data_IF_008308375141
#
_entry.id   IF_008308375141
#
_cell.length_a   1.000
_cell.length_b   1.000
_cell.length_c   1.000
_cell.angle_alpha   90.00
_cell.angle_beta   90.00
_cell.angle_gamma   90.00
#
_symmetry.space_group_name_H-M   'P 1'
#
loop_
_entity.id
_entity.type
_entity.pdbx_description
1 polymer ?
#
# COMPACT_ATOMS: atom_id res chain seq x y z
N UNK A 1 -15.66 -8.47 -16.13
CA UNK A 1 -15.48 -6.76 -15.49
C UNK A 1 -14.77 -5.79 -16.26
N UNK A 2 -14.92 -4.72 -15.35
CA UNK A 2 -14.81 -3.54 -16.25
C UNK A 2 -12.85 -3.33 -16.42
N UNK A 3 -12.63 -3.21 -17.75
CA UNK A 3 -11.49 -2.92 -18.80
C UNK A 3 -10.77 -1.76 -17.78
N UNK A 4 -11.90 -0.77 -17.61
CA UNK A 4 -11.11 0.30 -17.37
C UNK A 4 -11.26 0.96 -15.57
N UNK A 5 -10.22 2.06 -15.44
CA UNK A 5 -10.46 2.35 -13.88
C UNK A 5 -10.51 4.50 -14.27
N UNK A 6 -11.32 4.96 -13.41
CA UNK A 6 -11.54 6.32 -13.65
C UNK A 6 -11.15 6.99 -12.21
N UNK A 7 -10.77 7.83 -12.99
CA UNK A 7 -10.34 9.45 -11.80
C UNK A 7 -10.75 10.64 -12.01
N UNK A 8 -11.82 11.15 -10.90
CA UNK A 8 -12.48 12.49 -10.88
C UNK A 8 -11.55 13.55 -10.99
N UNK A 9 -11.78 14.79 -11.40
CA UNK A 9 -10.77 15.97 -11.22
C UNK A 9 -11.49 17.32 -11.23
N UNK A 10 -11.16 18.50 -10.45
CA UNK A 10 -11.42 19.53 -10.90
C UNK A 10 -10.52 20.12 -11.89
N UNK A 11 -11.59 21.02 -12.47
CA UNK A 11 -10.48 21.76 -13.56
C UNK A 11 -9.64 22.85 -12.58
N UNK A 12 -8.46 22.50 -12.71
CA UNK A 12 -6.75 23.74 -12.59
C UNK A 12 -6.17 23.45 -13.42
N UNK A 13 -5.25 23.87 -12.87
CA UNK A 13 -3.84 24.17 -13.84
C UNK A 13 -3.10 22.85 -13.52
N UNK A 14 -2.81 22.32 -12.48
CA UNK A 14 -2.10 20.63 -12.17
C UNK A 14 -3.17 19.75 -12.92
N UNK A 15 -4.32 20.13 -12.67
CA UNK A 15 -4.94 18.71 -13.82
C UNK A 15 -5.27 18.66 -15.32
N UNK A 16 -4.89 20.27 -15.43
CA UNK A 16 -4.67 20.40 -17.41
C UNK A 16 -3.22 19.89 -17.49
N UNK A 17 -2.17 20.49 -16.76
CA UNK A 17 -0.91 20.28 -17.13
C UNK A 17 -0.89 19.02 -17.42
N UNK A 18 -0.80 18.10 -16.51
CA UNK A 18 -1.32 16.29 -16.17
C UNK A 18 -1.35 16.00 -17.19
N UNK A 19 -2.76 16.55 -17.79
CA UNK A 19 -3.63 16.06 -18.82
C UNK A 19 -2.81 16.32 -20.60
N UNK A 20 -1.94 17.21 -20.07
CA UNK A 20 -1.36 18.18 -21.65
C UNK A 20 0.12 17.23 -21.82
N UNK A 21 0.86 17.06 -20.21
CA UNK A 21 2.00 16.36 -20.53
C UNK A 21 1.98 14.78 -20.23
N UNK A 22 0.90 13.88 -20.42
CA UNK A 22 0.72 12.64 -20.26
C UNK A 22 1.42 12.18 -18.87
N UNK A 23 1.50 13.29 -17.67
CA UNK A 23 2.05 13.03 -16.61
C UNK A 23 0.66 12.46 -15.50
N UNK A 24 1.04 11.77 -14.34
CA UNK A 24 0.29 10.99 -13.45
C UNK A 24 0.27 11.56 -12.19
N UNK A 25 0.00 12.49 -11.35
CA UNK A 25 0.07 12.37 -10.17
C UNK A 25 -0.01 11.72 -9.02
N UNK A 26 1.30 11.43 -8.09
CA UNK A 26 0.85 10.84 -6.74
C UNK A 26 0.84 11.44 -5.96
N UNK A 27 0.45 11.66 -4.58
CA UNK A 27 -0.50 12.04 -3.56
C UNK A 27 0.46 11.25 -2.46
N UNK A 28 1.33 12.04 -1.92
CA UNK A 28 1.94 11.21 -0.46
C UNK A 28 1.11 11.56 0.32
N UNK A 29 0.91 10.19 1.45
CA UNK A 29 -0.06 10.25 2.10
C UNK A 29 -0.32 11.34 3.37
N UNK A 30 0.64 11.88 3.57
CA UNK A 30 0.62 12.93 4.67
C UNK A 30 -0.24 13.87 4.15
N UNK A 31 -0.45 14.46 2.70
CA UNK A 31 -0.98 14.91 1.88
C UNK A 31 -2.71 15.01 2.25
N UNK A 32 -3.41 13.67 2.81
CA UNK A 32 -4.60 13.46 2.49
C UNK A 32 -5.06 13.88 3.86
N UNK A 33 -6.32 14.35 3.64
CA UNK A 33 -7.27 15.07 4.94
C UNK A 33 -8.19 14.19 5.46
N UNK A 34 -8.29 12.94 5.05
CA UNK A 34 -8.98 12.13 5.75
C UNK A 34 -8.10 11.46 6.98
N UNK A 35 -8.82 11.81 8.56
CA UNK A 35 -7.77 11.58 9.91
C UNK A 35 -7.75 9.86 9.63
N UNK A 36 -7.88 9.16 8.76
CA UNK A 36 -8.40 7.39 9.04
C UNK A 36 -7.57 6.92 7.62
N UNK A 37 -7.26 7.96 6.57
CA UNK A 37 -6.45 7.37 5.41
C UNK A 37 -5.09 6.98 5.42
N UNK A 38 -4.44 6.33 5.64
CA UNK A 38 -2.78 5.41 5.32
C UNK A 38 -2.42 5.66 6.64
N UNK A 39 -3.32 5.71 7.89
CA UNK A 39 -2.88 5.51 9.14
C UNK A 39 -2.96 4.21 9.64
N UNK A 40 -2.31 3.92 9.19
CA UNK A 40 -2.02 2.01 9.53
C UNK A 40 -2.23 1.68 10.97
N UNK A 41 -3.76 1.45 11.69
CA UNK A 41 -3.72 1.06 12.52
C UNK A 41 -4.33 0.03 13.12
N UNK A 42 -3.86 -1.20 14.01
CA UNK A 42 -3.79 -2.60 13.44
C UNK A 42 -4.57 -2.83 14.56
N UNK A 43 -5.22 -3.68 15.23
CA UNK A 43 -5.56 -4.36 16.72
C UNK A 43 -3.75 -5.61 16.82
N UNK A 44 -3.76 -6.09 17.49
CA UNK A 44 -2.52 -7.28 17.71
C UNK A 44 -3.50 -8.46 18.46
N UNK A 45 -5.05 -8.35 18.26
CA UNK A 45 -5.71 -9.62 18.69
C UNK A 45 -5.50 -10.91 17.85
N UNK A 46 -4.80 -11.90 17.95
CA UNK A 46 -4.94 -12.95 17.69
C UNK A 46 -3.56 -13.19 17.03
N UNK A 47 -2.78 -12.20 16.88
CA UNK A 47 -1.35 -12.64 16.43
C UNK A 47 -0.40 -13.49 17.17
N UNK A 48 0.46 -14.26 16.57
CA UNK A 48 1.58 -14.55 17.42
C UNK A 48 2.71 -14.97 17.18
N UNK A 49 3.73 -15.12 17.63
CA UNK A 49 4.82 -15.31 17.32
C UNK A 49 5.51 -15.69 15.64
N UNK A 50 4.40 -15.97 15.10
CA UNK A 50 5.29 -16.82 13.58
C UNK A 50 4.45 -15.49 12.72
N UNK A 51 3.66 -14.82 12.91
CA UNK A 51 3.56 -13.88 12.52
C UNK A 51 4.01 -12.45 12.34
N UNK A 52 5.14 -12.32 13.59
CA UNK A 52 6.01 -11.28 14.18
C UNK A 52 7.30 -12.02 13.45
N UNK A 53 7.56 -12.90 13.66
CA UNK A 53 8.89 -13.87 12.38
C UNK A 53 8.56 -13.15 11.01
N UNK A 54 7.45 -13.30 10.22
CA UNK A 54 7.52 -13.00 9.43
C UNK A 54 7.13 -11.56 8.90
N UNK A 55 7.18 -11.01 9.61
CA UNK A 55 7.33 -9.75 9.58
C UNK A 55 8.66 -8.98 9.26
N UNK A 56 9.36 -9.05 10.66
CA UNK A 56 10.31 -9.13 10.46
C UNK A 56 11.36 -9.41 9.83
N UNK A 57 11.74 -10.55 9.13
CA UNK A 57 12.16 -11.44 8.09
C UNK A 57 11.80 -10.33 7.02
N UNK A 58 10.62 -9.99 6.75
CA UNK A 58 10.79 -9.08 5.39
C UNK A 58 11.16 -7.72 5.65
N UNK A 59 10.87 -7.29 6.73
CA UNK A 59 11.72 -5.55 7.23
C UNK A 59 13.67 -6.22 6.83
N UNK A 60 13.79 -7.30 7.35
CA UNK A 60 15.16 -7.08 7.52
C UNK A 60 15.99 -7.49 6.02
N UNK A 61 15.03 -8.30 5.01
CA UNK A 61 15.08 -7.86 3.97
C UNK A 61 15.31 -7.12 2.96
N UNK A 62 14.50 -6.08 3.44
CA UNK A 62 14.40 -5.00 2.91
C UNK A 62 15.62 -3.74 3.50
N UNK A 63 15.68 -4.01 4.66
CA UNK A 63 16.66 -3.07 5.54
C UNK A 63 17.90 -3.49 5.23
N UNK A 64 18.21 -4.62 5.30
CA UNK A 64 20.19 -5.30 5.29
C UNK A 64 19.68 -6.40 4.16
N UNK A 65 19.34 -6.37 3.23
CA UNK A 65 19.39 -7.13 1.59
C UNK A 65 21.04 -7.88 1.45
N UNK A 66 22.11 -7.26 2.68
CA UNK A 66 23.61 -8.31 2.69
C UNK A 66 23.19 -9.21 3.57
N UNK A 67 22.14 -9.41 4.57
CA UNK A 67 22.52 -10.40 5.30
C UNK A 67 21.93 -11.72 4.01
N UNK A 68 23.08 -12.92 4.94
CA UNK A 68 22.56 -14.43 4.24
C UNK A 68 21.04 -14.80 4.75
N UNK A 69 20.41 -15.84 4.19
CA UNK A 69 19.16 -16.10 5.14
C UNK A 69 19.30 -16.84 5.99
N UNK A 70 20.46 -17.62 6.79
CA UNK A 70 20.85 -17.58 7.63
C UNK A 70 20.77 -16.49 8.96
N UNK A 71 22.21 -15.72 8.94
CA UNK A 71 21.90 -14.68 9.69
C UNK A 71 20.88 -13.66 9.61
N UNK A 72 20.25 -13.72 8.67
CA UNK A 72 18.41 -13.28 8.75
C UNK A 72 17.99 -13.68 9.84
N UNK A 73 17.71 -15.13 9.49
CA UNK A 73 17.26 -15.74 10.66
C UNK A 73 17.20 -15.90 12.19
N UNK A 74 18.58 -15.94 12.53
CA UNK A 74 19.03 -15.17 14.00
C UNK A 74 18.36 -14.19 13.79
N UNK A 75 18.98 -13.36 13.99
CA UNK A 75 18.64 -11.74 13.83
C UNK A 75 17.15 -11.65 14.32
N UNK A 76 16.36 -12.64 13.72
CA UNK A 76 14.55 -12.77 13.12
C UNK A 76 14.31 -13.30 15.29
N UNK A 77 14.80 -14.28 15.25
CA UNK A 77 14.67 -15.12 16.65
C UNK A 77 15.25 -14.37 17.61
N UNK A 78 16.33 -13.48 17.51
CA UNK A 78 16.73 -12.54 18.74
C UNK A 78 15.83 -11.45 19.09
N UNK A 79 15.35 -10.88 18.40
CA UNK A 79 13.72 -10.02 17.98
C UNK A 79 12.92 -10.66 18.98
N UNK A 80 12.74 -11.43 18.10
CA UNK A 80 11.30 -12.53 18.83
C UNK A 80 11.58 -12.57 20.21
N UNK A 81 12.49 -13.09 20.36
CA UNK A 81 13.08 -13.79 22.01
C UNK A 81 13.15 -12.44 23.09
N UNK A 82 13.55 -11.42 22.63
CA UNK A 82 13.93 -10.42 23.63
C UNK A 82 12.22 -9.83 23.58
N UNK A 83 11.58 -10.12 22.41
CA UNK A 83 10.02 -9.71 23.10
C UNK A 83 9.48 -7.83 23.19
N UNK A 84 10.71 -6.90 22.99
CA UNK A 84 10.59 -5.32 23.44
C UNK A 84 9.28 -4.94 22.44
N UNK A 85 9.11 -5.42 21.28
CA UNK A 85 7.67 -4.91 20.49
C UNK A 85 6.44 -5.17 21.14
N UNK A 86 6.48 -6.07 22.74
CA UNK A 86 4.79 -6.84 22.90
C UNK A 86 5.37 -5.67 24.27
N UNK A 87 6.33 -4.84 24.80
CA UNK A 87 6.61 -5.02 26.11
C UNK A 87 6.35 -3.25 26.18
N UNK A 88 5.27 -3.03 25.67
CA UNK A 88 4.65 -1.35 25.88
C UNK A 88 3.39 -2.10 26.90
N UNK A 89 2.58 -1.12 27.79
CA UNK A 89 2.70 -1.23 29.14
C UNK A 89 0.68 -1.09 28.82
N UNK A 90 0.23 -0.87 27.48
CA UNK A 90 -1.51 -0.67 26.91
C UNK A 90 -1.11 -0.83 25.32
N UNK A 91 -2.47 -1.19 25.22
CA UNK A 91 -2.63 -1.54 23.70
C UNK A 91 -2.70 -0.46 22.91
N UNK A 92 -3.09 1.00 23.93
CA UNK A 92 -3.20 2.28 23.31
C UNK A 92 -1.96 2.54 22.55
N UNK A 93 -1.11 2.39 23.38
CA UNK A 93 0.36 2.91 22.86
C UNK A 93 1.72 2.02 21.70
N UNK A 94 0.69 0.52 21.85
CA UNK A 94 1.24 -0.46 20.56
C UNK A 94 0.88 0.01 19.63
N UNK A 95 -0.23 0.81 19.37
CA UNK A 95 -0.90 1.43 18.39
C UNK A 95 -0.28 2.36 17.73
N UNK A 96 -0.32 3.23 18.85
CA UNK A 96 0.77 4.29 18.15
C UNK A 96 1.83 4.46 17.93
N UNK A 97 2.54 3.77 18.60
CA UNK A 97 4.13 3.05 18.07
C UNK A 97 3.79 3.05 16.69
N UNK A 98 3.35 1.73 16.49
CA UNK A 98 3.39 0.89 15.45
C UNK A 98 2.38 2.03 13.77
N UNK A 99 1.47 2.94 14.20
CA UNK A 99 0.98 3.49 13.71
C UNK A 99 2.13 4.36 13.05
N UNK A 100 2.71 4.68 14.03
CA UNK A 100 3.65 6.51 13.64
C UNK A 100 4.97 5.62 12.58
N UNK A 101 5.46 4.28 13.01
CA UNK A 101 6.54 3.67 12.03
C UNK A 101 6.09 3.49 11.05
N UNK A 102 4.61 3.19 10.55
CA UNK A 102 3.86 2.42 9.58
C UNK A 102 3.34 3.75 8.38
N UNK A 103 3.28 4.90 8.96
CA UNK A 103 2.51 6.34 8.59
C UNK A 103 4.15 6.37 7.88
N UNK A 104 5.00 6.68 8.61
CA UNK A 104 6.46 6.89 8.22
C UNK A 104 7.23 6.22 6.92
N UNK A 105 7.02 5.00 6.86
CA UNK A 105 6.88 4.42 5.78
C UNK A 105 6.25 4.71 4.48
N UNK A 106 4.94 4.71 4.99
CA UNK A 106 3.91 5.10 3.69
C UNK A 106 3.72 6.21 3.15
N UNK A 107 4.71 7.23 4.15
CA UNK A 107 4.67 8.58 3.62
C UNK A 107 5.88 8.70 2.40
N UNK A 108 6.76 7.18 2.44
CA UNK A 108 7.52 7.46 0.85
C UNK A 108 6.91 6.92 -0.49
N UNK A 109 6.09 6.64 -0.32
CA UNK A 109 5.19 5.75 -1.40
C UNK A 109 4.19 7.54 -1.53
N UNK A 110 4.12 7.18 -3.56
CA UNK A 110 2.98 8.12 -4.33
C UNK A 110 1.75 7.05 -4.40
N UNK A 111 0.22 7.60 -3.67
CA UNK A 111 -0.60 7.07 -3.78
C UNK A 111 -1.22 7.64 -4.77
N UNK A 112 -2.48 7.01 -5.50
CA UNK A 112 -3.64 7.54 -6.35
C UNK A 112 -4.62 6.77 -5.81
N UNK A 113 -5.90 7.25 -6.16
CA UNK A 113 -7.20 6.79 -5.36
C UNK A 113 -7.57 6.77 -7.56
N UNK A 114 -8.31 5.87 -7.13
CA UNK A 114 -9.33 5.13 -8.49
C UNK A 114 -10.34 4.73 -8.64
N UNK A 115 -11.48 4.77 -9.52
CA UNK A 115 -12.73 4.28 -9.17
C UNK A 115 -13.13 3.52 -10.41
N UNK A 116 -13.52 2.37 -9.64
CA UNK A 116 -14.62 1.46 -11.07
C UNK A 116 -15.72 1.92 -11.76
N UNK A 117 -16.05 3.37 -11.27
CA UNK A 117 -17.35 3.71 -12.20
C UNK A 117 -17.41 5.25 -12.26
N UNK A 118 -17.85 5.58 -13.77
CA UNK A 118 -17.47 7.09 -13.77
C UNK A 118 -18.46 8.08 -13.67
N UNK A 119 -19.61 7.08 -13.15
CA UNK A 119 -20.61 8.34 -13.16
C UNK A 119 -21.09 8.25 -11.06
N UNK A 120 -20.14 7.93 -10.38
CA UNK A 120 -20.64 7.70 -9.00
C UNK A 120 -20.78 9.23 -8.48
N UNK A 121 -21.94 9.86 -8.22
CA UNK A 121 -22.47 10.84 -7.60
C UNK A 121 -22.11 11.31 -6.70
N UNK A 122 -21.82 10.85 -5.56
CA UNK A 122 -20.62 11.17 -4.55
C UNK A 122 -18.83 11.64 -4.25
N UNK A 123 -18.62 10.78 -5.70
CA UNK A 123 -17.11 11.17 -6.46
C UNK A 123 -17.09 12.46 -7.21
N UNK A 124 -18.24 12.22 -8.07
CA UNK A 124 -18.21 13.57 -8.72
C UNK A 124 -18.70 14.68 -7.57
N UNK A 125 -19.74 14.44 -6.67
CA UNK A 125 -19.59 15.89 -5.47
C UNK A 125 -18.24 15.89 -5.32
N UNK A 126 -17.19 15.20 -4.51
CA UNK A 126 -15.88 15.59 -3.69
C UNK A 126 -15.31 16.08 -4.06
N UNK A 127 -14.91 15.02 -5.93
CA UNK A 127 -13.77 15.49 -6.71
C UNK A 127 -13.48 16.10 -8.05
N UNK A 128 -14.55 16.72 -8.31
CA UNK A 128 -15.18 17.39 -9.47
C UNK A 128 -15.69 18.10 -9.04
N UNK A 129 -14.86 19.50 -8.15
CA UNK A 129 -15.56 20.55 -7.88
C UNK A 129 -17.25 20.71 -8.38
N UNK A 130 -18.25 19.67 -7.43
CA UNK A 130 -19.17 19.70 -7.01
C UNK A 130 -20.04 19.24 -8.52
N UNK A 131 -19.75 18.55 -9.52
CA UNK A 131 -20.28 18.23 -10.83
C UNK A 131 -19.43 19.10 -11.53
N UNK A 132 -18.71 20.09 -11.63
CA UNK A 132 -18.23 20.92 -13.06
C UNK A 132 -16.90 20.54 -13.34
N UNK A 133 -16.01 19.35 -12.72
CA UNK A 133 -15.04 18.78 -13.19
C UNK A 133 -14.96 17.80 -14.39
N UNK A 134 -13.77 16.82 -14.61
CA UNK A 134 -14.05 16.51 -15.72
C UNK A 134 -13.75 14.86 -14.79
N UNK A 135 -13.93 13.80 -15.81
CA UNK A 135 -13.65 12.33 -15.34
C UNK A 135 -12.62 11.89 -16.55
N UNK A 136 -11.47 11.00 -15.77
CA UNK A 136 -10.27 10.98 -16.72
C UNK A 136 -10.76 9.33 -16.59
N UNK A 137 -10.57 8.09 -17.96
CA UNK A 137 -10.84 6.95 -18.26
C UNK A 137 -9.24 6.43 -18.41
N UNK A 138 -8.77 5.40 -17.65
CA UNK A 138 -7.42 4.85 -17.69
C UNK A 138 -7.81 3.51 -17.95
N UNK A 139 -6.84 2.77 -18.99
CA UNK A 139 -6.85 1.05 -19.18
C UNK A 139 -6.60 0.63 -18.05
N UNK A 140 -7.36 -0.25 -17.51
CA UNK A 140 -7.29 -1.15 -16.27
C UNK A 140 -5.92 -1.90 -16.13
N UNK A 141 -5.45 -2.27 -17.29
CA UNK A 141 -4.24 -3.80 -17.41
C UNK A 141 -3.24 -2.22 -17.69
N UNK A 142 -2.97 -1.39 -18.11
CA UNK A 142 -2.04 -0.60 -18.35
C UNK A 142 -1.75 0.03 -16.90
N UNK A 143 -2.97 0.24 -16.29
CA UNK A 143 -2.27 1.31 -15.03
C UNK A 143 -2.35 -0.28 -13.89
N UNK A 144 -2.56 -1.52 -14.30
CA UNK A 144 -1.38 -2.43 -13.44
C UNK A 144 -0.63 -3.34 -13.61
N UNK A 145 -0.12 -3.01 -14.86
CA UNK A 145 1.03 -3.65 -15.78
C UNK A 145 2.24 -2.54 -14.88
N UNK A 146 2.14 -0.76 -14.77
CA UNK A 146 3.22 -0.65 -13.96
C UNK A 146 2.95 0.15 -12.94
N UNK A 147 2.09 -0.01 -11.79
CA UNK A 147 1.23 0.24 -10.76
C UNK A 147 1.01 -0.45 -9.63
N UNK A 148 1.01 -1.11 -8.81
CA UNK A 148 0.77 -2.19 -7.44
C UNK A 148 -0.69 -1.46 -7.24
N UNK A 149 -1.62 -1.69 -7.77
CA UNK A 149 -3.44 -1.81 -7.51
C UNK A 149 -4.01 -2.61 -6.58
N UNK A 150 -4.35 -1.91 -5.91
CA UNK A 150 -5.31 -3.00 -4.63
C UNK A 150 -6.93 -2.33 -4.50
N UNK A 151 -7.82 -3.24 -4.27
CA UNK A 151 -9.17 -2.82 -4.14
C UNK A 151 -9.34 -2.76 -2.41
N UNK A 152 -9.87 -1.82 -2.16
CA UNK A 152 -9.72 -0.89 -1.22
C UNK A 152 -11.49 -1.73 -0.67
N UNK A 153 -11.31 -2.38 0.37
CA UNK A 153 -12.47 -2.73 1.23
C UNK A 153 -12.69 -2.28 2.73
N UNK A 154 -13.92 -0.98 2.93
CA UNK A 154 -14.04 -0.64 3.38
C UNK A 154 -14.84 -1.57 4.56
N UNK A 155 -13.97 -1.19 6.31
CA UNK A 155 -14.62 -1.95 7.13
C UNK A 155 -14.39 -0.86 8.57
N UNK A 156 -15.76 -1.43 9.24
CA UNK A 156 -16.12 -0.39 10.75
C UNK A 156 -14.93 -1.18 11.63
N UNK A 157 -14.51 -2.88 11.61
CA UNK A 157 -13.36 -2.79 12.15
C UNK A 157 -11.80 -2.86 11.98
N UNK A 158 -10.94 -2.18 12.57
CA UNK A 158 -9.44 -1.96 12.27
C UNK A 158 -9.19 -3.22 11.99
N UNK A 159 -8.08 -3.18 11.01
CA UNK A 159 -7.54 -4.71 10.63
C UNK A 159 -6.89 -5.42 11.85
N UNK A 160 -6.24 -6.46 11.75
CA UNK A 160 -5.60 -7.49 12.49
C UNK A 160 -3.95 -7.52 11.52
N UNK A 161 -3.16 -7.37 12.80
CA UNK A 161 -1.93 -7.36 12.70
C UNK A 161 -1.57 -8.14 11.87
N UNK A 162 -2.11 -9.69 12.03
CA UNK A 162 -2.02 -10.56 11.47
C UNK A 162 -2.58 -10.95 9.91
N UNK A 163 -3.96 -10.16 9.20
CA UNK A 163 -4.26 -10.01 8.50
C UNK A 163 -3.27 -9.00 7.12
N UNK A 164 -2.81 -7.77 8.04
CA UNK A 164 -1.80 -7.22 6.98
C UNK A 164 -0.61 -7.75 7.00
N UNK A 165 -0.27 -9.00 7.76
CA UNK A 165 0.97 -9.76 7.48
C UNK A 165 0.73 -10.72 6.55
N UNK A 166 -0.36 -11.38 6.24
CA UNK A 166 -1.02 -12.67 5.26
C UNK A 166 -1.28 -11.30 4.44
N UNK A 167 -1.00 -10.21 3.94
CA UNK A 167 -1.83 -9.56 2.93
C UNK A 167 0.02 -8.71 2.32
N UNK A 168 0.99 -8.61 2.97
CA UNK A 168 1.72 -8.09 2.99
C UNK A 168 2.44 -9.69 2.29
N UNK A 169 2.35 -10.50 3.12
CA UNK A 169 2.89 -11.88 1.96
C UNK A 169 2.44 -12.09 0.89
N UNK A 170 1.38 -12.10 -0.14
CA UNK A 170 0.41 -12.15 -1.17
C UNK A 170 1.40 -11.41 -1.63
N UNK A 171 1.48 -9.78 -1.79
CA UNK A 171 1.94 -8.90 -2.38
C UNK A 171 3.29 -9.24 -2.52
N UNK A 172 4.16 -9.54 -1.99
CA UNK A 172 5.68 -9.50 -1.69
C UNK A 172 5.69 -11.19 -2.87
N UNK A 173 5.33 -12.21 -2.56
CA UNK A 173 4.87 -13.43 -3.59
C UNK A 173 4.78 -12.80 -5.02
N UNK A 174 3.79 -12.05 -5.16
CA UNK A 174 3.01 -12.16 -6.53
C UNK A 174 4.37 -10.57 -7.17
N UNK A 175 5.01 -10.16 -6.24
CA UNK A 175 6.29 -9.07 -7.16
C UNK A 175 7.21 -10.32 -7.57
N UNK A 176 8.02 -11.17 -6.53
CA UNK A 176 8.77 -12.16 -7.19
C UNK A 176 8.28 -12.78 -8.89
N UNK A 177 7.25 -12.93 -8.31
CA UNK A 177 6.16 -14.20 -9.54
C UNK A 177 6.24 -13.05 -10.68
N UNK A 178 5.90 -11.58 -11.03
CA UNK A 178 6.27 -10.65 -11.56
C UNK A 178 7.80 -10.57 -12.39
N UNK A 179 8.48 -10.44 -11.58
CA UNK A 179 9.82 -10.04 -11.35
C UNK A 179 10.28 -11.16 -12.50
N UNK A 180 10.44 -12.62 -11.48
CA UNK A 180 10.48 -14.34 -12.82
C UNK A 180 9.97 -13.94 -14.33
N UNK A 181 8.38 -13.87 -14.25
CA UNK A 181 7.83 -13.50 -15.58
C UNK A 181 8.12 -12.41 -16.99
N UNK A 182 9.06 -11.57 -16.11
CA UNK A 182 9.58 -10.32 -16.48
C UNK A 182 10.76 -10.51 -17.30
N UNK A 183 11.62 -11.06 -16.41
CA UNK A 183 12.89 -11.81 -16.75
C UNK A 183 13.06 -12.77 -17.86
N UNK A 184 12.11 -13.86 -17.70
CA UNK A 184 12.10 -15.13 -18.64
C UNK A 184 11.29 -13.98 -19.90
N UNK A 185 10.90 -13.13 -20.18
CA UNK A 185 10.28 -12.57 -21.29
C UNK A 185 11.61 -12.23 -22.28
N UNK A 186 12.84 -11.66 -21.57
CA UNK A 186 14.21 -11.18 -22.25
C UNK A 186 14.71 -12.15 -22.14
N UNK A 187 15.15 -13.55 -22.31
CA UNK A 187 15.43 -14.54 -22.54
C UNK A 187 14.87 -15.17 -24.22
N UNK A 188 13.70 -14.84 -24.56
CA UNK A 188 13.15 -15.57 -25.46
C UNK A 188 13.49 -14.78 -27.00
N UNK A 189 13.59 -13.30 -26.74
CA UNK A 189 14.34 -12.20 -27.20
C UNK A 189 15.43 -12.22 -28.23
N UNK A 190 16.58 -12.72 -27.78
CA UNK A 190 18.01 -13.26 -28.10
C UNK A 190 18.01 -14.08 -28.85
#
# INVERSE_FOLDING_TARGET
MSNFLYRYRVVDDHALDGLEKNEFYFASPSSFNDPFDCKNQFTFKGSDDNDWRLFFDMQLQHMKPQLSSEERRIEVEEIVQIGKYKETSSIKEQRRRWGKILEEESNKLGMVCLSKYPKDILMWSHYSDKHRGFCLKFDKKIIEDHFRCFHVDYSRQYPTFKKFVEELIKITINAMADDFWRNDRKTDDS
#
